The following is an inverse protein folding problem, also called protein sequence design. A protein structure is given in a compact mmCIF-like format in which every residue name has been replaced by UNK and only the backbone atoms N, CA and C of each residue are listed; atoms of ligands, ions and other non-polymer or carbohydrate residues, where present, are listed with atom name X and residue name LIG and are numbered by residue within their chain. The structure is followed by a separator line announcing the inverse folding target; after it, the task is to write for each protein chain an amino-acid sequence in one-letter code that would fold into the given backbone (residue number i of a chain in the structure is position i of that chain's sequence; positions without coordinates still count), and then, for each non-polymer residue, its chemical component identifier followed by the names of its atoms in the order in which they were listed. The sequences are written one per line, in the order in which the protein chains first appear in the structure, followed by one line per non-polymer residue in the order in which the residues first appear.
data_IF_558120503196
#
_entry.id   IF_558120503196
#
_cell.length_a   1.000
_cell.length_b   1.000
_cell.length_c   1.000
_cell.angle_alpha   90.00
_cell.angle_beta   90.00
_cell.angle_gamma   90.00
#
_symmetry.space_group_name_H-M   'P 1'
#
loop_
_entity.id
_entity.type
_entity.pdbx_description
1 polymer ?
#
# COMPACT_ATOMS: atom_id res chain seq x y z
N UNK A 1 23.66 17.14 -15.64
CA UNK A 1 23.20 15.83 -13.99
C UNK A 1 22.11 15.27 -14.88
N UNK A 2 21.68 14.42 -14.85
CA UNK A 2 20.51 13.40 -15.19
C UNK A 2 19.89 14.33 -13.88
N UNK A 3 18.15 14.54 -14.04
CA UNK A 3 17.51 14.86 -12.89
C UNK A 3 17.17 13.30 -12.19
N UNK A 4 16.54 12.92 -11.15
CA UNK A 4 15.94 12.32 -10.21
C UNK A 4 14.59 12.01 -11.37
N UNK A 5 14.08 10.94 -11.31
CA UNK A 5 13.16 10.48 -11.13
C UNK A 5 11.88 9.56 -10.15
N UNK A 6 10.82 9.91 -10.22
CA UNK A 6 10.34 9.40 -9.42
C UNK A 6 8.78 8.54 -9.98
N UNK A 7 7.64 7.71 -9.36
CA UNK A 7 6.82 7.48 -10.05
C UNK A 7 6.27 5.82 -9.64
N UNK A 8 5.44 5.43 -9.48
CA UNK A 8 4.81 3.97 -9.74
C UNK A 8 5.24 2.84 -10.38
N UNK A 9 6.38 1.84 -9.60
CA UNK A 9 6.82 1.24 -10.92
C UNK A 9 5.81 -0.24 -10.75
N UNK A 10 5.42 -0.69 -9.97
CA UNK A 10 4.37 -2.24 -10.19
C UNK A 10 2.86 -1.47 -8.96
N UNK A 11 2.23 -2.56 -9.67
CA UNK A 11 0.38 -2.69 -8.44
C UNK A 11 -0.01 -3.49 -8.77
N UNK A 12 -0.67 -4.03 -7.76
CA UNK A 12 -1.87 -5.46 -7.55
C UNK A 12 -2.92 -4.58 -7.06
N UNK A 13 -4.33 -4.93 -8.06
CA UNK A 13 -5.06 -4.80 -8.15
C UNK A 13 -6.73 -5.61 -7.76
N UNK A 14 -7.19 -5.66 -6.95
CA UNK A 14 -8.32 -6.72 -6.49
C UNK A 14 -9.51 -5.99 -6.93
N UNK A 15 -9.99 -6.17 -8.15
CA UNK A 15 -11.23 -5.92 -8.95
C UNK A 15 -12.49 -6.95 -8.91
N UNK A 16 -13.70 -6.08 -8.22
CA UNK A 16 -14.84 -6.90 -7.92
C UNK A 16 -15.83 -6.26 -9.74
N UNK A 17 -16.40 -6.51 -9.93
CA UNK A 17 -17.12 -6.69 -11.16
C UNK A 17 -18.12 -7.39 -11.16
N UNK A 18 -19.16 -6.54 -12.34
CA UNK A 18 -20.34 -7.35 -12.54
C UNK A 18 -19.84 -7.11 -14.28
N UNK A 19 -21.10 -8.57 -15.19
CA UNK A 19 -20.71 -8.84 -16.38
C UNK A 19 -22.34 -7.65 -16.54
N UNK A 20 -22.45 -7.18 -18.04
CA UNK A 20 -23.57 -6.49 -18.12
C UNK A 20 -24.61 -7.58 -18.61
N UNK A 21 -25.50 -7.57 -17.50
CA UNK A 21 -27.41 -7.85 -17.79
C UNK A 21 -27.93 -6.59 -16.59
N UNK A 22 -28.00 -5.45 -16.65
CA UNK A 22 -28.88 -4.44 -15.66
C UNK A 22 -28.52 -4.97 -14.41
N UNK A 23 -28.61 -4.39 -13.30
CA UNK A 23 -28.57 -4.05 -11.59
C UNK A 23 -29.51 -4.71 -11.84
N UNK A 24 -30.48 -5.04 -11.74
CA UNK A 24 -31.90 -5.20 -11.27
C UNK A 24 -32.21 -6.46 -11.71
N UNK A 25 -32.05 -7.27 -13.21
CA UNK A 25 -32.41 -8.85 -13.64
C UNK A 25 -31.64 -9.60 -13.32
N UNK A 26 -31.86 -10.71 -13.26
CA UNK A 26 -31.21 -12.33 -12.87
C UNK A 26 -30.31 -12.17 -14.74
N UNK A 27 -29.23 -12.49 -14.96
CA UNK A 27 -28.55 -12.33 -15.93
C UNK A 27 -29.26 -12.89 -17.15
N UNK A 28 -29.88 -12.55 -17.88
CA UNK A 28 -30.20 -13.50 -19.09
C UNK A 28 -29.50 -14.20 -19.64
N UNK A 29 -30.47 -16.02 -20.20
CA UNK A 29 -29.09 -17.01 -20.21
C UNK A 29 -28.54 -16.72 -21.38
N UNK A 30 -28.88 -15.66 -22.43
CA UNK A 30 -27.75 -14.90 -23.30
C UNK A 30 -26.45 -14.77 -22.68
N UNK A 31 -26.72 -13.63 -21.43
CA UNK A 31 -25.82 -13.02 -20.44
C UNK A 31 -25.11 -14.09 -19.85
N UNK A 32 -25.84 -15.17 -19.22
CA UNK A 32 -24.93 -16.55 -18.55
C UNK A 32 -24.26 -16.76 -19.49
N UNK A 33 -24.38 -16.75 -21.24
CA UNK A 33 -23.73 -17.98 -22.37
C UNK A 33 -23.31 -16.32 -23.23
N UNK A 34 -23.24 -15.30 -22.60
CA UNK A 34 -22.01 -14.55 -22.24
C UNK A 34 -21.11 -13.62 -21.26
N UNK A 35 -21.48 -14.17 -19.89
CA UNK A 35 -20.68 -14.22 -18.84
C UNK A 35 -19.67 -15.78 -18.90
N UNK A 36 -20.81 -16.81 -19.80
CA UNK A 36 -19.71 -17.19 -20.69
C UNK A 36 -19.04 -16.71 -21.95
N UNK A 37 -18.50 -15.51 -21.76
CA UNK A 37 -16.73 -15.46 -21.87
C UNK A 37 -16.10 -15.94 -21.59
N UNK A 38 -16.45 -17.02 -20.35
CA UNK A 38 -16.05 -17.96 -19.61
C UNK A 38 -16.13 -19.44 -20.38
N UNK A 39 -17.50 -19.68 -21.20
CA UNK A 39 -18.10 -20.65 -22.06
C UNK A 39 -17.07 -20.36 -23.75
N UNK A 40 -16.54 -19.33 -24.38
CA UNK A 40 -15.35 -19.18 -25.25
C UNK A 40 -14.08 -19.60 -24.42
N UNK A 41 -13.62 -19.47 -23.22
CA UNK A 41 -12.42 -19.35 -22.40
C UNK A 41 -12.41 -20.71 -22.11
N UNK A 42 -13.85 -21.35 -21.74
CA UNK A 42 -14.07 -22.95 -21.24
C UNK A 42 -13.77 -24.21 -22.51
N UNK A 43 -14.28 -23.28 -23.33
CA UNK A 43 -13.64 -23.82 -24.71
C UNK A 43 -12.42 -23.80 -25.58
N UNK A 44 -11.88 -22.87 -25.08
CA UNK A 44 -10.35 -22.14 -25.02
C UNK A 44 -9.71 -23.36 -24.24
N UNK A 45 -10.02 -23.63 -22.92
CA UNK A 45 -8.92 -24.36 -21.84
C UNK A 45 -9.50 -25.11 -21.87
N UNK A 46 -10.66 -26.13 -22.45
CA UNK A 46 -10.97 -27.62 -22.46
C UNK A 46 -9.92 -27.36 -23.72
N UNK A 47 -10.16 -26.98 -24.86
CA UNK A 47 -9.60 -27.11 -26.43
C UNK A 47 -7.89 -27.31 -26.14
N UNK A 48 -7.59 -26.35 -25.25
CA UNK A 48 -5.85 -26.91 -24.73
C UNK A 48 -5.72 -27.92 -23.55
N UNK A 49 -6.87 -27.93 -22.95
CA UNK A 49 -6.71 -29.24 -22.14
C UNK A 49 -6.36 -30.59 -22.99
N UNK A 50 -7.46 -30.54 -23.85
CA UNK A 50 -8.04 -31.93 -24.73
C UNK A 50 -6.52 -31.80 -26.09
N UNK A 51 -5.86 -30.78 -26.49
CA UNK A 51 -5.29 -30.96 -27.18
C UNK A 51 -3.74 -30.49 -26.87
N UNK A 52 -3.59 -30.79 -25.35
CA UNK A 52 -2.05 -30.66 -24.77
C UNK A 52 -1.26 -29.14 -25.10
N UNK A 53 -1.71 -28.67 -25.65
CA UNK A 53 -1.35 -26.75 -25.80
C UNK A 53 -1.48 -26.30 -24.43
N UNK A 54 -0.34 -25.46 -24.26
CA UNK A 54 -0.42 -24.44 -22.85
C UNK A 54 -0.91 -23.37 -22.60
N UNK A 55 -0.50 -22.87 -23.95
CA UNK A 55 -1.16 -21.26 -24.17
C UNK A 55 -2.16 -20.77 -25.32
N UNK A 56 -3.21 -20.27 -25.59
CA UNK A 56 -3.35 -19.41 -26.93
C UNK A 56 -3.41 -18.18 -27.29
N UNK A 57 -3.34 -17.28 -28.34
CA UNK A 57 -3.36 -15.85 -28.66
C UNK A 57 -4.37 -15.52 -28.69
N UNK A 58 -5.54 -14.36 -27.93
CA UNK A 58 -6.27 -13.72 -28.50
C UNK A 58 -5.58 -12.71 -29.17
N UNK A 59 -6.82 -11.74 -29.78
CA UNK A 59 -6.75 -10.14 -29.96
C UNK A 59 -7.67 -8.59 -29.33
N UNK A 60 -7.12 -8.10 -28.83
CA UNK A 60 -8.04 -6.93 -28.14
C UNK A 60 -7.48 -5.62 -29.18
N UNK A 61 -8.31 -5.30 -30.40
CA UNK A 61 -8.11 -4.57 -31.46
C UNK A 61 -6.63 -5.81 -32.11
N UNK A 62 -5.58 -5.10 -32.21
CA UNK A 62 -4.51 -5.26 -32.92
C UNK A 62 -3.44 -5.63 -31.62
N UNK A 63 -3.63 -5.49 -30.11
CA UNK A 63 -2.87 -5.87 -29.52
C UNK A 63 -2.62 -7.66 -28.97
N UNK A 64 -1.94 -8.57 -28.96
CA UNK A 64 -2.42 -9.82 -28.42
C UNK A 64 -2.41 -9.88 -27.11
N UNK A 65 -3.51 -10.63 -26.86
CA UNK A 65 -4.71 -11.13 -25.02
C UNK A 65 -3.80 -12.73 -25.15
N UNK A 66 -2.60 -13.35 -24.24
CA UNK A 66 -2.16 -14.01 -24.49
C UNK A 66 -2.92 -14.75 -23.52
N UNK A 67 -3.60 -15.83 -23.48
CA UNK A 67 -4.77 -16.73 -22.43
C UNK A 67 -3.64 -18.16 -21.93
N UNK A 68 -3.60 -18.36 -21.22
CA UNK A 68 -3.15 -19.37 -20.66
C UNK A 68 -3.88 -20.70 -19.87
N UNK A 69 -3.47 -21.94 -20.16
CA UNK A 69 -4.25 -23.04 -19.99
C UNK A 69 -4.64 -23.46 -18.54
N UNK A 70 -3.75 -23.47 -17.73
CA UNK A 70 -3.65 -22.84 -16.29
C UNK A 70 -3.83 -21.32 -15.10
N UNK A 71 -4.78 -21.88 -14.22
CA UNK A 71 -4.92 -20.32 -13.53
C UNK A 71 -3.44 -20.04 -12.83
N UNK A 72 -4.18 -19.07 -12.28
CA UNK A 72 -2.45 -18.22 -11.09
C UNK A 72 -2.92 -18.51 -9.50
N UNK A 73 -2.09 -18.52 -8.74
CA UNK A 73 -2.19 -18.09 -7.28
C UNK A 73 -1.54 -16.78 -6.96
N UNK A 74 -2.19 -16.16 -6.04
CA UNK A 74 -2.28 -15.11 -5.50
C UNK A 74 -1.91 -15.33 -4.26
N UNK A 75 -0.94 -14.43 -3.87
CA UNK A 75 -0.03 -14.65 -1.98
C UNK A 75 0.18 -16.01 -2.20
N UNK A 76 1.10 -15.89 -0.95
CA UNK A 76 2.16 -17.00 -0.57
C UNK A 76 1.75 -17.98 0.31
N UNK A 77 2.00 -18.99 0.20
CA UNK A 77 1.51 -20.30 0.75
C UNK A 77 0.67 -20.66 0.50
N UNK A 78 -0.15 -21.64 1.01
CA UNK A 78 -1.65 -22.16 1.59
C UNK A 78 -2.48 -21.04 1.86
N UNK A 79 -2.34 -19.94 2.23
CA UNK A 79 -3.41 -18.86 2.00
C UNK A 79 -3.85 -18.28 0.78
N UNK A 80 -2.97 -18.18 -0.45
CA UNK A 80 -3.17 -17.72 -1.48
C UNK A 80 -4.55 -18.38 -2.25
N UNK A 81 -5.04 -17.36 -2.76
CA UNK A 81 -6.00 -17.64 -3.43
C UNK A 81 -5.68 -18.44 -5.06
N UNK A 82 -6.30 -19.33 -5.42
CA UNK A 82 -6.18 -20.13 -6.33
C UNK A 82 -7.41 -19.07 -7.65
N UNK A 83 -6.62 -19.05 -8.97
CA UNK A 83 -8.00 -18.20 -9.49
C UNK A 83 -7.46 -19.03 -11.20
N UNK A 84 -8.46 -19.85 -11.44
CA UNK A 84 -8.40 -20.79 -12.55
C UNK A 84 -8.34 -19.93 -13.81
N UNK A 85 -7.94 -19.15 -14.06
CA UNK A 85 -7.92 -18.48 -15.65
C UNK A 85 -6.84 -17.41 -14.95
N UNK A 86 -5.97 -17.58 -16.25
CA UNK A 86 -4.28 -16.75 -16.43
C UNK A 86 -4.61 -16.07 -17.69
N UNK A 87 -4.43 -14.69 -18.03
CA UNK A 87 -4.24 -13.71 -19.33
C UNK A 87 -2.93 -13.25 -18.91
N UNK A 88 -2.61 -13.19 -19.88
CA UNK A 88 -1.59 -11.48 -20.02
C UNK A 88 -1.84 -10.13 -21.49
N UNK A 89 -1.56 -9.50 -20.88
CA UNK A 89 -2.10 -8.41 -22.12
C UNK A 89 -0.96 -7.10 -22.10
N UNK A 90 -0.58 -6.48 -22.60
CA UNK A 90 0.72 -5.24 -22.70
C UNK A 90 1.48 -5.52 -21.10
N UNK A 91 1.66 -6.73 -20.84
CA UNK A 91 2.57 -7.31 -20.03
C UNK A 91 1.82 -7.29 -18.50
N UNK A 92 0.85 -6.87 -18.33
CA UNK A 92 0.01 -7.34 -17.16
C UNK A 92 -0.95 -8.50 -17.13
N UNK A 93 -0.67 -8.90 -15.87
CA UNK A 93 -1.04 -10.62 -15.39
C UNK A 93 -2.45 -10.40 -15.12
N UNK A 94 -4.14 -11.04 -15.66
CA UNK A 94 -4.96 -10.90 -15.14
C UNK A 94 -5.57 -12.11 -14.52
N UNK A 95 -5.59 -11.99 -13.36
CA UNK A 95 -5.98 -13.41 -12.57
C UNK A 95 -7.45 -13.82 -12.55
N UNK A 96 -8.15 -14.48 -13.05
CA UNK A 96 -9.66 -14.65 -13.30
C UNK A 96 -10.24 -16.06 -12.69
N UNK A 97 -11.50 -15.35 -11.99
CA UNK A 97 -12.06 -16.50 -10.88
C UNK A 97 -13.82 -16.56 -11.26
N UNK A 98 -14.22 -17.21 -11.28
CA UNK A 98 -16.17 -16.99 -11.48
C UNK A 98 -16.20 -16.16 -10.60
N UNK A 99 -17.44 -15.59 -10.43
CA UNK A 99 -17.89 -14.75 -10.13
C UNK A 99 -18.49 -14.90 -8.96
N UNK A 100 -18.40 -14.38 -7.73
CA UNK A 100 -18.80 -14.42 -6.37
C UNK A 100 -19.93 -13.92 -6.12
N UNK A 101 -21.16 -14.53 -6.51
CA UNK A 101 -22.05 -13.37 -6.03
C UNK A 101 -22.38 -12.82 -4.76
N UNK A 102 -21.80 -13.54 -4.10
CA UNK A 102 -21.60 -12.13 -2.02
C UNK A 102 -20.72 -11.47 -2.55
N UNK A 103 -19.95 -10.82 -3.19
CA UNK A 103 -18.95 -10.22 -3.67
C UNK A 103 -18.05 -10.15 -2.61
N UNK A 104 -17.82 -11.63 -2.12
CA UNK A 104 -17.00 -11.54 -1.34
C UNK A 104 -15.16 -11.61 -1.58
N UNK A 105 -14.86 -12.33 -2.98
CA UNK A 105 -14.18 -12.43 -3.76
C UNK A 105 -13.92 -11.58 -4.67
N UNK A 106 -12.55 -11.00 -4.93
CA UNK A 106 -12.32 -10.30 -6.26
C UNK A 106 -12.46 -11.21 -7.58
N UNK A 107 -13.42 -10.90 -8.56
CA UNK A 107 -13.63 -12.07 -9.82
C UNK A 107 -12.01 -11.55 -10.43
N UNK A 108 -11.34 -10.66 -10.78
CA UNK A 108 -9.95 -10.34 -11.53
C UNK A 108 -9.28 -9.67 -9.97
N UNK A 109 -7.93 -10.24 -10.25
CA UNK A 109 -6.76 -10.23 -9.40
C UNK A 109 -5.98 -9.54 -10.33
N UNK A 110 -5.41 -8.62 -10.81
CA UNK A 110 -4.43 -7.39 -11.80
C UNK A 110 -3.12 -7.24 -11.17
N UNK A 111 -2.14 -7.85 -11.87
CA UNK A 111 -0.81 -7.38 -11.89
C UNK A 111 -0.01 -6.60 -12.74
N UNK A 112 -0.03 -5.45 -12.73
CA UNK A 112 0.33 -4.21 -13.59
C UNK A 112 1.81 -4.23 -13.78
N UNK A 113 2.53 -4.25 -14.61
CA UNK A 113 3.75 -4.78 -14.81
C UNK A 113 4.20 -2.89 -14.93
N UNK A 114 5.83 -3.18 -14.35
CA UNK A 114 6.39 -1.16 -14.85
C UNK A 114 6.80 -0.98 -16.51
N UNK A 115 6.36 -1.93 -17.06
CA UNK A 115 6.47 -1.82 -18.57
C UNK A 115 5.12 -0.82 -18.83
N UNK A 116 4.26 -1.30 -18.45
CA UNK A 116 2.76 -1.12 -18.48
C UNK A 116 2.69 0.57 -17.83
N UNK A 117 2.70 0.52 -16.10
CA UNK A 117 2.64 1.69 -15.49
C UNK A 117 3.99 2.77 -16.35
N UNK A 118 4.95 2.65 -16.80
CA UNK A 118 5.84 3.22 -17.64
C UNK A 118 5.17 3.93 -18.78
N UNK A 119 4.37 3.20 -19.09
CA UNK A 119 3.68 4.09 -21.06
C UNK A 119 2.65 4.97 -20.55
N UNK A 120 2.64 5.25 -19.36
CA UNK A 120 1.51 6.33 -18.40
C UNK A 120 2.09 7.24 -17.69
N UNK A 121 3.39 7.11 -17.67
CA UNK A 121 4.86 7.84 -16.88
C UNK A 121 4.40 7.79 -15.42
N UNK A 122 4.41 6.40 -15.23
CA UNK A 122 4.06 5.95 -13.34
C UNK A 122 2.87 6.57 -13.08
N UNK A 123 1.84 7.24 -13.87
CA UNK A 123 0.47 7.53 -13.33
C UNK A 123 -0.66 6.28 -12.79
N UNK A 124 -0.49 5.91 -11.39
CA UNK A 124 -1.84 5.14 -11.12
C UNK A 124 -3.37 5.37 -11.69
N UNK A 125 -3.91 6.31 -12.12
CA UNK A 125 -5.29 6.82 -12.71
C UNK A 125 -4.97 6.63 -13.93
N UNK A 126 -3.96 6.98 -14.90
CA UNK A 126 -3.89 7.07 -16.01
C UNK A 126 -3.96 5.37 -16.68
N UNK A 127 -3.05 4.89 -16.28
CA UNK A 127 -3.11 3.21 -16.06
C UNK A 127 -4.35 2.35 -16.19
N UNK A 128 -5.30 2.78 -15.30
CA UNK A 128 -6.17 1.72 -14.90
C UNK A 128 -7.41 2.36 -15.40
N UNK A 129 -7.44 3.88 -15.90
CA UNK A 129 -8.72 4.56 -17.06
C UNK A 129 -8.34 3.02 -18.53
N UNK A 130 -7.18 2.86 -18.82
CA UNK A 130 -7.02 1.61 -19.98
C UNK A 130 -7.15 0.03 -19.34
N UNK A 131 -7.12 -0.03 -18.27
CA UNK A 131 -6.92 -1.30 -18.17
C UNK A 131 -8.60 -1.42 -17.65
N UNK A 132 -9.47 -0.07 -16.83
CA UNK A 132 -11.00 -0.67 -16.88
C UNK A 132 -11.52 -0.55 -18.22
N UNK A 133 -11.10 0.23 -19.43
CA UNK A 133 -11.58 -0.07 -20.81
C UNK A 133 -11.39 -1.28 -21.66
N UNK A 134 -9.98 -2.04 -21.18
CA UNK A 134 -9.86 -3.30 -21.45
C UNK A 134 -10.51 -4.69 -20.62
N UNK A 135 -10.93 -4.16 -19.60
CA UNK A 135 -11.90 -5.22 -18.64
C UNK A 135 -13.50 -5.12 -19.61
N UNK A 136 -13.40 -3.83 -19.48
CA UNK A 136 -14.80 -4.00 -19.75
C UNK A 136 -15.08 -4.42 -21.79
N UNK A 137 -14.50 -3.71 -22.47
CA UNK A 137 -14.27 -3.78 -24.04
C UNK A 137 -13.81 -5.61 -24.08
N UNK A 138 -12.85 -6.02 -23.44
CA UNK A 138 -12.46 -7.49 -23.92
C UNK A 138 -13.61 -8.50 -22.81
N UNK A 139 -13.57 -8.19 -21.37
CA UNK A 139 -14.47 -9.04 -20.71
C UNK A 139 -16.01 -8.84 -20.83
N UNK A 140 -16.67 -7.86 -21.41
CA UNK A 140 -17.69 -7.58 -20.94
C UNK A 140 -17.93 -6.71 -19.25
N UNK A 141 -16.65 -6.23 -18.57
CA UNK A 141 -17.24 -6.54 -17.39
C UNK A 141 -16.94 -5.25 -16.87
N UNK A 142 -18.22 -4.75 -15.47
CA UNK A 142 -18.64 -3.57 -15.38
C UNK A 142 -18.22 -3.38 -14.01
N UNK A 143 -16.80 -2.88 -13.53
CA UNK A 143 -16.31 -2.37 -12.28
C UNK A 143 -17.30 -2.02 -11.48
N UNK A 144 -17.49 -2.73 -10.51
CA UNK A 144 -18.24 -1.93 -9.04
C UNK A 144 -17.11 -1.41 -8.17
N UNK A 145 -16.07 -2.18 -8.00
CA UNK A 145 -15.30 -1.90 -7.28
C UNK A 145 -13.39 -2.35 -7.27
N UNK A 146 -13.09 -1.15 -7.28
CA UNK A 146 -11.53 -1.77 -7.12
C UNK A 146 -10.55 -1.31 -6.31
N UNK A 147 -9.88 -2.22 -5.95
CA UNK A 147 -8.62 -1.94 -4.20
C UNK A 147 -7.51 -2.31 -4.54
N UNK A 148 -6.48 -1.45 -4.33
CA UNK A 148 -4.88 -1.76 -4.89
C UNK A 148 -4.58 -2.23 -3.53
N UNK A 149 -3.90 -3.46 -3.13
CA UNK A 149 -3.63 -4.41 -2.96
C UNK A 149 -2.17 -4.51 -2.45
N UNK A 150 -1.21 -3.85 -3.61
CA UNK A 150 0.09 -3.30 -3.40
C UNK A 150 0.22 -2.47 -4.08
N UNK A 151 1.23 -1.38 -4.27
CA UNK A 151 2.02 -0.65 -5.12
C UNK A 151 3.33 -0.19 -4.34
N UNK A 152 4.27 -0.51 -5.69
CA UNK A 152 5.77 -0.31 -5.65
C UNK A 152 5.61 1.23 -5.84
N UNK A 153 6.42 2.51 -5.27
CA UNK A 153 6.47 3.50 -5.58
C UNK A 153 8.01 3.85 -5.42
N UNK A 154 8.80 4.67 -6.41
CA UNK A 154 10.20 4.37 -6.72
C UNK A 154 10.54 5.95 -6.81
N UNK A 155 12.13 6.24 -6.45
CA UNK A 155 12.96 7.15 -7.00
C UNK A 155 14.23 6.83 -7.31
N UNK A 156 14.57 7.42 -8.41
CA UNK A 156 15.63 6.98 -9.15
C UNK A 156 16.89 7.78 -8.86
N UNK A 157 17.94 7.55 -8.36
CA UNK A 157 18.92 8.55 -8.15
C UNK A 157 20.33 8.46 -8.87
N UNK A 158 20.36 9.07 -10.49
CA UNK A 158 21.19 8.88 -11.53
C UNK A 158 22.94 9.06 -11.35
N UNK A 159 23.53 8.62 -11.26
CA UNK A 159 25.02 8.64 -10.63
C UNK A 159 26.00 8.91 -9.04
N UNK A 160 24.20 7.90 -8.92
CA UNK A 160 24.83 7.55 -7.39
C UNK A 160 24.89 6.08 -7.43
N UNK A 161 25.99 5.29 -6.57
CA UNK A 161 25.91 3.73 -6.58
C UNK A 161 25.29 3.26 -5.32
N UNK A 162 24.64 1.65 -5.12
CA UNK A 162 23.93 1.34 -4.04
C UNK A 162 25.04 1.62 -3.04
N UNK A 163 26.50 1.28 -3.17
CA UNK A 163 27.33 1.38 -2.15
C UNK A 163 27.56 2.44 -1.02
N UNK A 164 27.00 4.05 -1.52
CA UNK A 164 27.01 4.73 -0.90
C UNK A 164 25.60 4.47 0.22
N UNK A 165 24.64 4.08 -0.18
CA UNK A 165 23.58 3.74 0.75
C UNK A 165 23.90 2.85 2.00
N UNK A 166 24.62 1.57 1.19
CA UNK A 166 24.96 0.69 2.16
C UNK A 166 26.03 1.29 2.97
N UNK A 167 26.90 2.35 3.04
CA UNK A 167 28.11 2.91 3.81
C UNK A 167 27.21 3.75 5.11
N UNK A 168 26.27 4.24 4.47
CA UNK A 168 25.60 5.27 5.33
C UNK A 168 24.82 4.22 6.44
N UNK A 169 24.45 2.84 5.44
CA UNK A 169 23.32 2.42 6.67
C UNK A 169 24.22 2.07 7.60
N UNK A 170 25.50 1.16 7.16
CA UNK A 170 26.30 0.41 8.24
C UNK A 170 27.00 1.58 8.81
N UNK A 171 27.88 3.16 8.79
CA UNK A 171 27.03 3.76 9.62
C UNK A 171 26.04 4.49 10.73
N UNK A 172 24.73 3.32 10.44
CA UNK A 172 23.79 3.77 11.61
C UNK A 172 23.45 5.11 11.15
N UNK A 173 22.92 5.56 10.30
CA UNK A 173 23.05 6.65 9.67
C UNK A 173 21.46 6.84 9.19
N UNK A 174 20.41 5.61 9.28
CA UNK A 174 19.23 5.65 8.59
C UNK A 174 18.52 5.60 10.03
N UNK A 175 17.33 6.60 9.94
CA UNK A 175 16.33 6.75 10.93
C UNK A 175 15.17 5.86 10.20
N UNK A 176 14.45 5.06 10.79
CA UNK A 176 13.73 3.89 10.38
C UNK A 176 12.61 3.31 11.15
N UNK A 177 11.30 3.42 10.77
CA UNK A 177 10.28 2.63 11.59
C UNK A 177 10.75 0.84 11.55
N UNK A 178 11.26 0.22 10.45
CA UNK A 178 11.31 -0.91 10.48
C UNK A 178 12.96 -1.62 11.26
N UNK A 179 12.62 -2.31 11.82
CA UNK A 179 13.74 -2.73 12.54
C UNK A 179 14.77 -4.31 12.16
N UNK A 180 13.85 -4.64 10.58
CA UNK A 180 14.18 -5.75 9.96
C UNK A 180 15.18 -5.46 8.56
N UNK A 181 16.31 -5.98 8.52
CA UNK A 181 16.62 -4.91 7.37
C UNK A 181 17.62 -6.65 6.82
N UNK A 182 18.13 -6.77 5.47
CA UNK A 182 19.03 -7.53 4.79
C UNK A 182 19.64 -7.07 4.05
N UNK A 183 21.05 -7.46 3.44
CA UNK A 183 21.72 -7.21 2.50
C UNK A 183 22.03 -8.19 1.43
N UNK A 184 21.99 -7.99 0.34
CA UNK A 184 22.21 -8.73 -0.87
C UNK A 184 23.35 -8.22 -1.86
N UNK A 185 23.68 -8.78 -2.10
CA UNK A 185 25.37 -8.80 -2.93
C UNK A 185 25.95 -9.52 -4.24
N UNK A 186 26.44 -9.18 -5.12
CA UNK A 186 27.08 -9.77 -6.13
C UNK A 186 28.56 -10.64 -5.82
N UNK A 187 28.93 -11.94 -5.98
CA UNK A 187 29.81 -12.92 -6.36
C UNK A 187 29.96 -13.33 -7.57
N UNK A 188 30.91 -13.05 -8.01
CA UNK A 188 30.89 -12.73 -10.04
C UNK A 188 29.44 -12.77 -10.18
N UNK A 189 28.75 -14.01 -11.01
CA UNK A 189 27.43 -13.64 -11.49
C UNK A 189 26.44 -14.05 -10.83
N UNK A 190 26.92 -14.59 -9.27
CA UNK A 190 25.72 -14.80 -8.30
C UNK A 190 25.37 -13.90 -7.26
N UNK A 191 23.47 -14.24 -7.07
CA UNK A 191 23.78 -13.18 -5.77
C UNK A 191 23.45 -14.36 -4.78
N UNK A 192 24.01 -13.87 -3.91
CA UNK A 192 24.36 -13.94 -2.53
C UNK A 192 23.55 -12.75 -1.36
N UNK A 193 22.63 -13.65 -0.39
CA UNK A 193 22.28 -13.08 0.96
C UNK A 193 23.89 -12.81 1.80
N UNK A 194 23.37 -12.14 2.52
CA UNK A 194 24.66 -11.53 3.57
C UNK A 194 24.41 -12.95 4.85
N UNK A 195 23.36 -13.92 4.53
CA UNK A 195 23.87 -14.83 5.88
C UNK A 195 24.60 -16.38 5.14
N UNK A 196 24.86 -16.20 3.96
CA UNK A 196 25.35 -17.02 2.73
C UNK A 196 26.78 -16.44 2.60
N UNK A 197 26.86 -14.84 2.29
CA UNK A 197 28.49 -14.75 2.36
C UNK A 197 29.05 -14.81 3.48
N UNK A 198 28.54 -14.81 4.85
CA UNK A 198 29.24 -15.23 6.10
C UNK A 198 29.62 -16.09 6.28
N UNK A 199 28.79 -17.16 5.63
CA UNK A 199 29.07 -19.02 5.96
C UNK A 199 29.77 -19.16 4.83
N UNK A 200 30.47 -18.61 3.35
CA UNK A 200 30.98 -19.13 3.31
C UNK A 200 32.64 -18.48 3.09
N UNK A 201 32.93 -17.54 4.33
CA UNK A 201 33.91 -17.00 4.51
C UNK A 201 34.38 -16.48 3.12
N UNK A 202 33.70 -15.65 2.41
CA UNK A 202 34.21 -14.53 1.08
C UNK A 202 34.74 -13.31 2.62
N UNK A 203 36.13 -13.74 2.84
CA UNK A 203 36.89 -12.75 3.52
C UNK A 203 36.91 -11.35 3.11
N UNK A 204 36.07 -10.64 3.58
CA UNK A 204 35.48 -9.21 3.62
C UNK A 204 36.18 -8.53 2.67
N UNK A 205 36.39 -9.15 1.20
CA UNK A 205 36.94 -9.03 -0.09
C UNK A 205 35.88 -8.36 -1.09
N UNK A 206 35.10 -9.56 -1.22
CA UNK A 206 34.84 -9.76 -2.63
C UNK A 206 32.94 -9.49 -3.17
N UNK A 207 31.95 -9.13 -2.13
CA UNK A 207 30.60 -8.95 -2.39
C UNK A 207 30.66 -7.43 -2.69
N UNK A 208 30.04 -6.90 -3.75
CA UNK A 208 29.84 -5.69 -4.24
C UNK A 208 28.21 -5.58 -4.21
N UNK A 209 27.63 -4.70 -2.79
CA UNK A 209 26.14 -4.86 -2.41
C UNK A 209 25.69 -4.10 -3.40
N UNK A 210 25.05 -5.15 -4.09
CA UNK A 210 23.93 -4.69 -5.15
C UNK A 210 22.24 -4.05 -4.53
N UNK A 211 22.31 -4.96 -3.37
CA UNK A 211 20.59 -4.28 -2.57
C UNK A 211 21.15 -4.12 -1.21
N UNK A 212 20.42 -3.31 -0.70
CA UNK A 212 19.84 -3.27 0.55
C UNK A 212 18.40 -2.93 0.81
N UNK A 213 17.81 -4.33 1.70
CA UNK A 213 16.58 -4.24 2.22
C UNK A 213 16.24 -3.74 3.15
N UNK A 214 15.30 -2.61 3.73
CA UNK A 214 14.18 -2.32 4.93
C UNK A 214 13.22 -3.37 4.66
N UNK A 215 12.58 -3.91 6.36
CA UNK A 215 11.50 -3.79 6.41
C UNK A 215 11.10 -5.28 5.46
N UNK A 216 11.61 -6.11 4.94
CA UNK A 216 11.04 -7.36 3.77
C UNK A 216 10.18 -8.06 4.19
N UNK A 217 9.55 -8.60 3.37
CA UNK A 217 8.23 -9.17 4.28
C UNK A 217 6.56 -8.43 4.97
N UNK A 218 6.91 -7.72 5.44
CA UNK A 218 6.52 -6.23 6.28
C UNK A 218 5.26 -5.62 5.26
N UNK A 219 4.31 -5.07 6.05
CA UNK A 219 3.27 -4.45 4.69
C UNK A 219 3.50 -3.41 4.34
N UNK A 220 4.89 -2.77 4.54
CA UNK A 220 5.53 -1.57 4.32
C UNK A 220 7.20 -2.17 4.41
N UNK A 221 7.85 -1.95 2.99
CA UNK A 221 9.21 -2.29 2.77
C UNK A 221 10.09 -1.50 1.77
N UNK A 222 11.64 -1.17 1.80
CA UNK A 222 12.16 -0.16 1.04
C UNK A 222 13.00 -1.00 0.89
N UNK A 223 13.48 -0.69 -0.69
CA UNK A 223 14.28 -1.46 -1.32
C UNK A 223 15.68 -0.04 -1.98
N UNK A 224 17.05 -0.28 -1.92
CA UNK A 224 17.88 0.43 -2.35
C UNK A 224 18.60 -0.78 -3.56
N UNK A 225 18.49 -0.38 -4.61
CA UNK A 225 19.32 -1.31 -5.49
C UNK A 225 19.67 -0.94 -6.67
N UNK A 226 20.84 -1.30 -7.46
CA UNK A 226 21.77 -1.13 -8.61
C UNK A 226 20.22 -1.69 -9.74
N UNK A 227 19.41 -0.99 -10.37
CA UNK A 227 18.46 -0.52 -11.33
C UNK A 227 19.16 -0.81 -12.83
N UNK A 228 20.91 -0.60 -12.68
CA UNK A 228 21.13 -1.29 -14.56
C UNK A 228 21.28 -2.48 -14.14
N UNK A 229 22.44 -2.98 -13.09
CA UNK A 229 22.33 -4.64 -12.98
C UNK A 229 21.02 -5.35 -12.98
N UNK A 230 19.67 -5.08 -12.69
CA UNK A 230 18.55 -5.25 -12.84
C UNK A 230 18.15 -5.72 -14.47
N UNK A 231 18.41 -4.35 -14.83
CA UNK A 231 18.07 -4.25 -16.27
C UNK A 231 19.02 -4.90 -17.32
N UNK A 232 20.21 -5.08 -16.83
CA UNK A 232 21.33 -6.01 -17.90
C UNK A 232 20.99 -7.11 -18.22
N UNK A 233 19.56 -7.96 -17.51
CA UNK A 233 19.42 -9.34 -18.11
C UNK A 233 18.72 -9.15 -19.35
N UNK A 234 18.92 -10.21 -20.24
CA UNK A 234 18.71 -10.24 -21.39
C UNK A 234 17.30 -9.96 -21.53
N UNK A 235 16.10 -10.84 -21.10
CA UNK A 235 15.03 -10.16 -20.77
C UNK A 235 14.15 -9.16 -20.28
N UNK A 236 14.90 -8.25 -19.58
CA UNK A 236 14.42 -6.72 -19.34
C UNK A 236 14.67 -5.86 -20.49
N UNK A 237 15.60 -6.12 -22.06
CA UNK A 237 16.05 -5.05 -22.96
C UNK A 237 15.18 -4.15 -23.44
N UNK A 238 13.60 -4.53 -23.46
CA UNK A 238 12.52 -3.57 -23.93
C UNK A 238 12.29 -2.99 -22.65
N UNK A 239 12.13 -3.27 -21.40
CA UNK A 239 12.01 -2.52 -20.60
C UNK A 239 12.94 -1.12 -20.08
N UNK A 240 14.22 -1.67 -20.49
CA UNK A 240 15.49 -0.55 -20.22
C UNK A 240 15.49 0.72 -21.38
N UNK A 241 15.19 0.18 -22.62
CA UNK A 241 14.90 0.60 -23.49
C UNK A 241 13.57 2.11 -23.51
N UNK A 242 12.86 1.66 -22.74
CA UNK A 242 11.58 2.43 -22.42
C UNK A 242 12.17 3.07 -21.40
N UNK A 243 12.68 2.23 -20.20
CA UNK A 243 13.50 3.75 -19.16
C UNK A 243 14.04 4.55 -19.88
N UNK A 244 15.28 4.35 -20.39
CA UNK A 244 15.60 5.56 -21.36
C UNK A 244 14.91 6.30 -21.84
N UNK A 245 14.12 6.34 -22.69
CA UNK A 245 13.10 7.04 -23.20
C UNK A 245 12.46 8.11 -22.65
N UNK A 246 11.35 7.28 -21.91
CA UNK A 246 10.55 7.87 -20.94
C UNK A 246 10.95 8.49 -19.57
N UNK A 247 12.28 8.14 -19.05
CA UNK A 247 12.89 8.37 -17.48
C UNK A 247 14.45 9.13 -17.50
N UNK A 248 15.17 8.50 -18.42
CA UNK A 248 16.49 9.23 -18.07
C UNK A 248 16.28 10.11 -19.61
N UNK A 249 15.35 10.25 -20.06
CA UNK A 249 15.94 11.69 -21.65
C UNK A 249 16.54 11.22 -22.75
N UNK A 250 16.72 9.87 -22.82
CA UNK A 250 17.32 9.12 -23.81
C UNK A 250 18.60 8.61 -23.32
N UNK A 251 19.16 9.68 -22.13
CA UNK A 251 20.51 8.87 -21.86
C UNK A 251 20.64 8.02 -20.74
N UNK A 252 20.98 6.82 -20.97
CA UNK A 252 21.12 6.01 -19.70
C UNK A 252 22.63 6.65 -18.78
N UNK A 253 22.16 6.11 -17.31
CA UNK A 253 23.30 6.68 -16.42
C UNK A 253 24.44 5.70 -16.52
N UNK A 254 25.35 5.72 -15.98
CA UNK A 254 27.02 5.04 -15.90
C UNK A 254 26.60 4.17 -14.29
N UNK A 255 25.75 4.75 -13.68
CA UNK A 255 25.35 4.26 -11.83
C UNK A 255 24.05 4.70 -11.63
N UNK A 256 23.10 3.65 -11.60
CA UNK A 256 21.63 4.00 -11.15
C UNK A 256 21.21 3.30 -9.76
N UNK A 257 21.14 3.93 -8.50
CA UNK A 257 20.30 3.09 -7.51
C UNK A 257 18.87 3.58 -7.59
N UNK A 258 17.97 3.11 -7.70
CA UNK A 258 16.28 2.90 -7.35
C UNK A 258 16.23 2.88 -5.97
N UNK A 259 15.91 3.87 -5.22
CA UNK A 259 14.84 3.42 -3.76
C UNK A 259 13.53 3.30 -3.99
N UNK A 260 13.39 2.61 -4.00
CA UNK A 260 11.85 1.53 -4.10
C UNK A 260 10.63 1.56 -2.64
N UNK A 261 9.84 1.91 -2.44
CA UNK A 261 8.79 1.48 -1.09
C UNK A 261 8.18 0.98 -1.91
N UNK A 262 7.81 -0.33 -1.58
CA UNK A 262 6.23 -1.31 -1.54
C UNK A 262 5.70 -1.28 -0.22
N UNK A 263 4.16 -0.59 -0.89
CA UNK A 263 2.71 -0.91 0.19
C UNK A 263 2.74 -2.13 -0.12
N UNK A 264 1.49 -2.56 1.03
CA UNK A 264 0.66 -3.64 0.66
C UNK A 264 -0.49 -3.32 1.71
N UNK A 265 -1.61 -4.26 1.02
CA UNK A 265 -2.72 -3.67 1.40
C UNK A 265 -3.20 -2.83 2.65
N UNK A 266 -2.61 -3.23 3.85
CA UNK A 266 -2.44 -2.90 5.44
C UNK A 266 -1.62 -1.70 5.66
N UNK A 267 -1.32 -1.54 4.91
CA UNK A 267 -0.20 0.14 5.05
C UNK A 267 -1.36 0.77 4.21
N UNK A 268 -1.52 0.82 3.12
CA UNK A 268 -2.34 1.21 2.04
C UNK A 268 -3.94 1.72 2.75
N UNK A 269 -4.44 1.03 2.92
CA UNK A 269 -5.75 1.27 4.31
C UNK A 269 -5.39 2.44 5.27
N UNK A 270 -4.64 1.92 6.14
CA UNK A 270 -3.79 2.79 6.82
C UNK A 270 -3.28 4.43 6.40
N UNK A 271 -3.29 4.27 5.37
CA UNK A 271 -2.90 6.03 4.81
C UNK A 271 -4.17 6.42 4.01
N UNK A 272 -5.33 5.09 3.99
CA UNK A 272 -6.69 5.96 2.97
C UNK A 272 -6.84 6.01 1.57
N UNK A 273 -5.25 5.13 1.49
CA UNK A 273 -5.15 4.95 -0.12
C UNK A 273 -5.31 3.33 -0.69
N UNK A 274 -6.61 2.64 -0.19
CA UNK A 274 -6.48 1.55 -0.90
C UNK A 274 -7.52 1.63 -2.03
N UNK A 275 -7.83 2.73 -2.91
CA UNK A 275 -8.30 2.01 -4.37
C UNK A 275 -7.74 3.09 -5.15
N UNK A 276 -7.81 3.13 -6.27
CA UNK A 276 -7.16 3.64 -7.46
C UNK A 276 -7.23 5.48 -7.23
N UNK A 277 -8.29 5.62 -7.03
CA UNK A 277 -8.86 7.64 -6.85
C UNK A 277 -8.07 7.46 -5.87
N UNK A 278 -8.29 7.12 -4.46
CA UNK A 278 -7.44 7.58 -3.40
C UNK A 278 -6.65 7.48 -3.44
N UNK A 279 -5.67 6.71 -3.68
CA UNK A 279 -4.34 6.37 -4.33
C UNK A 279 -3.48 7.54 -5.43
N UNK A 280 -4.31 7.88 -6.32
CA UNK A 280 -3.86 8.81 -6.99
C UNK A 280 -4.01 10.13 -6.82
N UNK A 281 -4.81 10.83 -5.74
CA UNK A 281 -4.91 12.01 -5.19
C UNK A 281 -3.88 12.02 -3.80
N UNK A 282 -3.63 10.93 -3.21
CA UNK A 282 -2.61 10.82 -2.36
C UNK A 282 -1.09 10.77 -2.25
N UNK A 283 -0.99 10.36 -3.38
CA UNK A 283 0.47 9.69 -3.68
C UNK A 283 1.50 10.50 -3.46
N UNK A 284 1.32 12.05 -3.62
CA UNK A 284 2.18 13.06 -3.17
C UNK A 284 2.46 12.61 -1.68
N UNK A 285 1.52 12.79 -1.12
CA UNK A 285 1.66 12.95 0.97
C UNK A 285 1.88 11.73 0.87
N UNK A 286 2.05 10.16 0.22
CA UNK A 286 2.40 8.82 0.46
C UNK A 286 3.40 9.14 0.38
N UNK A 287 3.97 9.33 -0.60
CA UNK A 287 6.00 9.91 -0.71
C UNK A 287 6.40 10.52 -0.09
N UNK A 288 5.95 11.93 0.47
CA UNK A 288 6.13 12.81 1.52
C UNK A 288 6.51 12.03 2.77
N UNK A 289 5.55 10.95 3.01
CA UNK A 289 5.24 10.00 4.17
C UNK A 289 6.66 8.75 4.32
N UNK A 290 6.89 8.51 3.21
CA UNK A 290 7.70 7.88 3.20
C UNK A 290 9.29 8.09 3.24
N UNK A 291 9.42 9.20 2.04
CA UNK A 291 10.99 9.86 2.64
C UNK A 291 10.80 10.35 3.73
N UNK A 292 10.27 11.19 4.42
CA UNK A 292 10.10 12.41 5.67
C UNK A 292 10.07 11.40 7.16
N UNK A 293 9.18 10.39 6.95
CA UNK A 293 8.92 9.87 8.46
C UNK A 293 9.11 8.46 8.32
N UNK A 294 8.53 7.78 7.45
CA UNK A 294 9.19 6.16 7.05
C UNK A 294 10.57 5.78 7.44
N UNK A 295 11.30 6.39 6.57
CA UNK A 295 12.98 6.38 6.31
C UNK A 295 13.42 8.11 6.05
N UNK A 296 13.92 7.97 6.67
CA UNK A 296 14.90 9.43 6.48
C UNK A 296 16.48 8.90 6.67
N UNK A 297 17.85 9.18 5.53
CA UNK A 297 18.92 8.92 6.17
C UNK A 297 19.57 10.87 6.35
N UNK A 298 20.61 10.70 7.67
CA UNK A 298 20.20 11.74 8.42
C UNK A 298 22.12 12.04 7.98
N UNK A 299 23.10 13.26 7.63
CA UNK A 299 24.41 13.13 8.15
C UNK A 299 24.89 13.11 9.20
N UNK A 300 24.47 13.59 10.50
CA UNK A 300 24.66 12.70 11.52
C UNK A 300 23.37 12.52 12.52
N UNK A 301 23.34 11.46 13.42
CA UNK A 301 22.40 10.58 14.44
C UNK A 301 23.44 10.74 15.63
N UNK A 302 22.92 12.31 16.37
CA UNK A 302 22.67 11.93 17.82
C UNK A 302 21.55 10.80 18.15
N UNK A 303 21.88 9.98 18.75
CA UNK A 303 20.76 8.99 19.43
C UNK A 303 20.00 9.50 20.16
N UNK A 304 20.88 10.76 21.23
CA UNK A 304 20.00 11.30 22.47
C UNK A 304 19.00 12.00 21.69
N UNK A 305 18.96 12.80 20.72
CA UNK A 305 18.16 13.68 20.34
C UNK A 305 17.40 13.40 18.65
N UNK A 306 16.75 12.76 19.03
CA UNK A 306 16.09 11.80 17.64
C UNK A 306 15.18 13.21 16.31
N UNK A 307 15.02 13.99 17.32
CA UNK A 307 13.74 15.06 16.63
C UNK A 307 14.55 16.39 15.69
N UNK A 308 16.03 16.61 16.18
CA UNK A 308 16.75 17.75 15.16
C UNK A 308 17.98 16.71 14.31
N UNK A 309 17.40 16.15 13.42
CA UNK A 309 18.82 15.85 12.67
C UNK A 309 18.64 16.62 11.22
N UNK A 310 19.83 16.77 10.96
CA UNK A 310 20.55 17.14 9.54
C UNK A 310 19.98 16.31 8.68
N UNK A 311 19.14 16.06 7.69
CA UNK A 311 19.13 15.06 6.52
C UNK A 311 19.65 14.99 5.59
N UNK A 312 20.70 13.59 5.44
CA UNK A 312 21.84 13.81 4.27
C UNK A 312 21.60 14.49 3.06
N UNK A 313 22.41 15.47 2.16
CA UNK A 313 22.29 15.64 1.42
C UNK A 313 21.68 14.85 -0.37
N UNK A 314 22.22 13.79 -0.03
CA UNK A 314 21.98 12.31 -1.16
C UNK A 314 20.55 12.47 -0.81
N UNK A 315 19.67 12.11 0.33
CA UNK A 315 18.39 12.05 0.84
C UNK A 315 17.31 13.05 0.23
N UNK A 316 17.72 14.73 0.55
CA UNK A 316 17.44 15.22 0.24
C UNK A 316 16.96 15.42 -1.58
N UNK A 317 18.14 15.30 -2.41
CA UNK A 317 17.95 15.01 -3.93
C UNK A 317 17.17 13.95 -3.88
N UNK A 318 17.05 12.72 -2.73
CA UNK A 318 15.65 11.86 -3.31
C UNK A 318 14.39 12.90 -3.07
N UNK A 319 14.11 13.53 -1.86
CA UNK A 319 13.02 14.25 -1.39
C UNK A 319 12.89 15.17 -2.23
N UNK A 320 13.60 15.73 -2.95
CA UNK A 320 13.38 16.32 -4.20
C UNK A 320 12.88 16.03 -5.55
N UNK A 321 13.16 14.56 -5.60
CA UNK A 321 12.92 14.00 -7.22
C UNK A 321 11.56 13.74 -6.82
N UNK A 322 11.16 13.24 -5.72
CA UNK A 322 9.34 12.56 -5.55
C UNK A 322 8.79 14.14 -5.18
N UNK A 323 9.20 15.21 -4.43
CA UNK A 323 8.37 16.41 -4.94
C UNK A 323 8.03 16.98 -6.02
N UNK A 324 9.02 17.00 -6.94
CA UNK A 324 8.76 17.57 -8.43
C UNK A 324 7.93 16.94 -9.00
N UNK A 325 7.96 15.35 -9.15
CA UNK A 325 7.59 14.36 -9.55
C UNK A 325 5.96 14.63 -9.76
N UNK A 326 5.64 14.51 -8.72
CA UNK A 326 4.16 14.50 -7.88
C UNK A 326 3.74 15.63 -7.56
N UNK A 327 4.15 16.61 -8.39
CA UNK A 327 3.31 18.08 -8.08
C UNK A 327 2.24 18.14 -8.70
N UNK A 328 0.99 17.62 -7.72
CA UNK A 328 -0.40 17.85 -7.43
C UNK A 328 -0.44 18.62 -6.03
N UNK A 329 -1.30 19.41 -6.33
CA UNK A 329 -1.41 20.55 -5.00
C UNK A 329 -2.00 19.20 -4.42
N UNK A 330 -1.47 18.83 -3.13
CA UNK A 330 -2.30 18.05 -1.58
C UNK A 330 -3.50 18.22 -1.79
N UNK A 331 -4.73 17.59 -2.06
CA UNK A 331 -5.78 18.20 -1.88
C UNK A 331 -6.49 17.87 -0.67
N UNK A 332 -5.46 16.95 0.09
CA UNK A 332 -5.88 16.55 1.49
C UNK A 332 -4.53 16.12 1.58
N UNK A 333 -4.27 16.65 3.68
CA UNK A 333 -2.87 16.70 4.04
C UNK A 333 -3.10 14.86 4.43
N UNK A 334 -2.10 14.24 4.49
CA UNK A 334 -2.20 12.60 5.06
C UNK A 334 -2.91 12.61 6.60
N UNK A 335 -2.29 13.91 7.65
CA UNK A 335 -2.67 13.78 8.48
C UNK A 335 -4.34 14.62 9.14
N UNK A 336 -4.90 14.37 8.20
CA UNK A 336 -6.36 15.09 8.15
C UNK A 336 -6.75 13.78 8.10
N UNK A 337 -6.29 12.26 7.54
CA UNK A 337 -7.31 11.02 7.28
C UNK A 337 -6.63 10.13 8.79
N UNK A 338 -5.89 11.00 9.79
CA UNK A 338 -6.73 10.63 11.20
C UNK A 338 -8.23 10.39 10.98
N UNK A 339 -9.63 10.29 10.76
CA UNK A 339 -10.69 10.45 11.17
C UNK A 339 -10.45 9.99 12.65
N UNK A 340 -10.96 10.60 13.28
CA UNK A 340 -11.83 9.95 14.72
C UNK A 340 -13.20 9.69 14.12
N UNK A 341 -13.04 8.81 13.17
CA UNK A 341 -14.47 7.94 12.96
C UNK A 341 -14.65 7.51 14.62
N UNK A 342 -15.36 8.09 15.21
CA UNK A 342 -16.11 7.23 16.62
C UNK A 342 -16.57 5.81 16.70
N UNK A 343 -17.51 5.91 15.13
CA UNK A 343 -18.40 5.24 14.71
C UNK A 343 -17.06 3.87 14.22
N UNK A 344 -16.02 3.94 13.82
CA UNK A 344 -15.07 3.31 13.08
C UNK A 344 -14.43 2.08 14.40
N UNK A 345 -14.67 3.07 15.46
CA UNK A 345 -13.87 2.11 16.74
C UNK A 345 -15.03 1.67 17.53
N UNK A 346 -15.68 2.15 17.52
CA UNK A 346 -17.39 1.38 17.95
C UNK A 346 -17.46 0.49 17.27
N UNK A 347 -17.03 0.44 16.41
CA UNK A 347 -17.64 -0.78 15.37
C UNK A 347 -16.67 -1.60 15.92
N UNK A 348 -15.85 -1.64 16.21
CA UNK A 348 -14.11 -2.25 16.21
C UNK A 348 -14.66 -3.03 17.80
N UNK A 349 -15.04 -2.12 18.67
CA UNK A 349 -15.54 -2.88 19.70
C UNK A 349 -16.64 -3.54 20.14
N UNK A 350 -17.50 -2.85 18.90
CA UNK A 350 -18.87 -3.85 18.94
C UNK A 350 -17.89 -5.36 18.12
N UNK A 351 -17.26 -5.61 17.90
CA UNK A 351 -16.58 -6.88 16.93
C UNK A 351 -15.80 -7.58 17.89
N UNK A 352 -15.08 -6.87 18.87
CA UNK A 352 -14.02 -7.46 19.95
C UNK A 352 -15.50 -7.98 21.12
N UNK A 353 -16.53 -7.40 21.43
CA UNK A 353 -17.55 -7.95 22.12
C UNK A 353 -17.98 -9.27 21.52
N UNK A 354 -18.66 -9.03 20.61
CA UNK A 354 -19.19 -10.36 19.86
C UNK A 354 -18.47 -11.76 19.75
N UNK A 355 -17.10 -10.97 19.63
CA UNK A 355 -16.30 -12.64 19.63
C UNK A 355 -15.70 -12.86 20.86
N UNK A 356 -16.19 -12.15 22.12
CA UNK A 356 -15.82 -12.59 23.47
C UNK A 356 -17.14 -13.20 23.90
N UNK A 357 -18.45 -12.68 23.40
CA UNK A 357 -19.84 -13.40 23.49
C UNK A 357 -20.22 -14.81 22.69
N UNK A 358 -19.18 -14.88 21.47
CA UNK A 358 -18.90 -15.98 20.54
C UNK A 358 -18.28 -17.27 21.27
N UNK A 359 -17.36 -16.47 22.46
CA UNK A 359 -16.37 -17.57 23.17
C UNK A 359 -16.80 -17.90 24.83
N UNK A 360 -17.63 -17.19 25.09
CA UNK A 360 -18.75 -17.12 26.15
C UNK A 360 -19.34 -18.38 26.21
N UNK A 361 -20.26 -18.67 25.01
CA UNK A 361 -21.05 -19.59 24.63
C UNK A 361 -22.60 -19.03 24.87
N UNK A 362 -22.44 -17.96 25.04
CA UNK A 362 -24.16 -17.34 25.06
C UNK A 362 -24.31 -15.64 24.19
N UNK A 363 -24.99 -16.09 22.97
CA UNK A 363 -25.06 -15.16 21.69
C UNK A 363 -26.30 -14.20 22.13
N UNK A 364 -26.43 -13.12 22.01
CA UNK A 364 -27.86 -12.32 22.22
C UNK A 364 -28.74 -12.50 21.83
N UNK A 365 -29.96 -12.87 22.00
CA UNK A 365 -31.13 -13.88 21.44
C UNK A 365 -32.31 -12.40 20.72
N UNK A 366 -31.30 -11.24 21.38
CA UNK A 366 -32.62 -9.75 20.48
C UNK A 366 -31.35 -9.02 20.84
N UNK A 367 -31.37 -7.69 19.26
CA UNK A 367 -30.84 -6.63 20.02
C UNK A 367 -30.84 -5.80 20.91
N UNK A 368 -31.75 -5.87 21.71
CA UNK A 368 -31.98 -5.48 23.33
C UNK A 368 -31.03 -6.31 24.66
N UNK A 369 -30.22 -7.20 24.22
CA UNK A 369 -29.98 -7.89 24.77
C UNK A 369 -28.37 -8.17 25.07
N UNK A 370 -27.92 -7.12 23.98
CA UNK A 370 -26.50 -6.48 23.60
C UNK A 370 -25.96 -5.75 24.92
N UNK A 371 -26.95 -4.75 25.20
CA UNK A 371 -26.27 -3.84 26.52
C UNK A 371 -26.27 -5.01 28.05
N UNK A 372 -27.14 -5.38 28.24
CA UNK A 372 -26.82 -6.18 29.24
C UNK A 372 -26.02 -7.04 29.31
N UNK A 373 -25.45 -7.64 28.56
CA UNK A 373 -24.20 -8.45 28.42
C UNK A 373 -23.36 -7.84 28.10
N UNK A 374 -23.28 -6.47 27.78
CA UNK A 374 -22.04 -5.76 28.02
C UNK A 374 -21.51 -5.38 29.30
N UNK A 375 -22.37 -5.29 29.82
CA UNK A 375 -22.95 -4.37 31.20
C UNK A 375 -22.14 -5.88 32.19
N UNK A 376 -22.08 -7.05 31.86
CA UNK A 376 -21.93 -8.14 32.43
C UNK A 376 -19.98 -8.22 32.30
N UNK A 377 -20.17 -8.30 30.96
CA UNK A 377 -18.63 -8.28 30.29
C UNK A 377 -17.76 -7.61 30.78
N UNK A 378 -17.87 -6.40 31.25
CA UNK A 378 -17.66 -5.25 32.24
C UNK A 378 -17.17 -5.60 33.87
N UNK A 379 -18.46 -6.05 34.28
CA UNK A 379 -18.88 -6.64 35.83
C UNK A 379 -17.69 -7.96 35.91
N UNK A 380 -17.65 -8.77 34.72
CA UNK A 380 -16.37 -10.15 34.68
C UNK A 380 -15.29 -8.99 34.94
N UNK A 381 -14.41 -8.53 34.31
CA UNK A 381 -13.56 -7.49 34.54
C UNK A 381 -13.41 -6.69 35.56
N UNK A 382 -14.31 -6.23 36.20
CA UNK A 382 -13.84 -6.09 37.20
C UNK A 382 -13.62 -7.08 38.62
N UNK A 383 -14.48 -7.82 38.36
CA UNK A 383 -14.40 -8.92 39.39
C UNK A 383 -13.33 -9.78 38.78
N UNK A 384 -12.52 -9.61 37.59
CA UNK A 384 -11.61 -10.73 37.88
C UNK A 384 -10.32 -9.99 38.03
N UNK A 385 -10.03 -8.57 37.83
CA UNK A 385 -9.04 -8.00 38.39
C UNK A 385 -8.73 -6.97 39.06
N UNK A 386 -9.93 -6.81 39.97
CA UNK A 386 -10.17 -6.11 41.21
C UNK A 386 -10.92 -5.00 40.98
N UNK A 387 -11.69 -4.62 41.69
CA UNK A 387 -12.35 -2.84 40.92
C UNK A 387 -11.47 -1.43 41.43
N UNK A 388 -10.57 -1.66 42.07
CA UNK A 388 -9.67 -0.46 41.89
C UNK A 388 -8.29 -0.66 40.74
N UNK A 389 -7.89 -1.86 40.68
CA UNK A 389 -6.65 -2.07 39.13
C UNK A 389 -7.69 -1.98 38.18
N UNK A 390 -8.64 -2.68 37.93
CA UNK A 390 -9.55 -2.36 36.66
C UNK A 390 -9.87 -1.10 36.59
N UNK A 391 -10.43 -0.07 37.47
CA UNK A 391 -10.88 1.23 37.45
C UNK A 391 -8.93 1.79 36.86
N UNK A 392 -8.46 2.00 37.59
CA UNK A 392 -6.55 2.21 37.21
C UNK A 392 -6.28 1.84 35.80
N UNK A 393 -6.67 0.74 35.28
CA UNK A 393 -6.40 0.57 33.94
C UNK A 393 -7.38 1.12 33.21
N UNK A 394 -8.48 1.48 33.24
CA UNK A 394 -8.97 2.11 32.41
C UNK A 394 -9.09 3.54 32.42
N UNK A 395 -8.84 3.91 33.61
CA UNK A 395 -8.63 5.62 33.74
C UNK A 395 -6.76 5.95 33.19
N UNK A 396 -5.94 5.09 33.29
CA UNK A 396 -4.70 5.51 32.65
C UNK A 396 -4.57 5.34 31.10
N UNK A 397 -5.48 3.97 30.43
CA UNK A 397 -5.90 3.92 28.94
C UNK A 397 -6.08 5.29 28.39
N UNK A 398 -7.64 5.79 29.47
CA UNK A 398 -7.73 6.65 29.05
C UNK A 398 -7.25 7.83 28.88
N UNK A 399 -6.37 8.45 30.48
CA UNK A 399 -5.57 9.86 30.29
C UNK A 399 -4.57 10.19 28.81
N UNK A 400 -3.54 8.56 28.84
CA UNK A 400 -3.21 8.53 27.67
C UNK A 400 -3.55 8.71 26.59
N UNK A 401 -4.69 8.32 25.81
CA UNK A 401 -5.63 8.26 25.24
C UNK A 401 -5.61 9.64 24.47
N UNK A 402 -6.49 10.71 25.52
CA UNK A 402 -6.67 12.09 25.86
C UNK A 402 -5.90 12.38 25.77
N UNK A 403 -4.38 12.72 26.16
CA UNK A 403 -3.45 12.81 25.79
C UNK A 403 -2.36 13.17 24.79
N UNK A 404 -2.52 11.91 23.88
CA UNK A 404 -2.33 11.59 22.69
C UNK A 404 -3.08 12.63 21.39
N UNK A 405 -4.66 12.29 21.97
CA UNK A 405 -5.66 13.14 21.28
C UNK A 405 -5.21 15.09 21.33
N UNK A 406 -4.93 15.08 22.22
CA UNK A 406 -4.28 16.45 22.68
C UNK A 406 -3.31 17.11 21.84
N UNK A 407 -2.08 16.31 22.11
CA UNK A 407 -0.88 16.48 21.46
C UNK A 407 -1.37 16.39 19.56
N UNK A 408 -1.73 15.41 19.55
CA UNK A 408 -1.71 15.48 17.67
C UNK A 408 -2.73 16.66 17.19
N UNK A 409 -3.50 17.21 18.11
CA UNK A 409 -4.57 18.20 17.79
C UNK A 409 -4.06 19.22 17.69
N UNK A 410 -3.26 19.67 18.94
CA UNK A 410 -2.13 20.71 18.90
C UNK A 410 -1.21 21.36 17.92
N UNK A 411 -0.62 19.90 17.57
CA UNK A 411 0.33 19.60 16.59
C UNK A 411 0.09 19.96 14.77
N UNK A 412 -1.66 19.76 15.16
CA UNK A 412 -2.51 19.98 13.56
C UNK A 412 -2.55 21.71 13.93
N UNK A 413 -3.19 22.12 15.06
CA UNK A 413 -3.34 23.77 14.76
C UNK A 413 -1.92 24.24 14.76
N UNK A 414 -1.36 24.61 15.47
CA UNK A 414 -0.01 24.99 15.32
C UNK A 414 0.51 25.02 13.89
N UNK A 415 0.09 23.92 13.14
CA UNK A 415 0.67 24.08 11.71
C UNK A 415 -0.23 24.58 11.07
N UNK A 416 -1.74 24.89 11.03
CA UNK A 416 -2.58 25.54 10.22
C UNK A 416 -1.97 26.81 10.51
N UNK A 417 -1.90 27.46 11.85
CA UNK A 417 -1.84 28.83 12.09
C UNK A 417 -0.48 29.34 11.18
N UNK A 418 0.98 27.99 11.18
CA UNK A 418 2.12 28.73 10.56
C UNK A 418 1.94 28.89 9.00
N UNK A 419 0.79 27.89 8.47
CA UNK A 419 0.15 28.24 7.28
C UNK A 419 -0.58 29.43 6.84
N UNK A 420 -1.23 29.58 7.75
CA UNK A 420 -1.91 31.08 7.70
C UNK A 420 -1.11 32.40 7.80
N UNK A 421 -0.13 32.63 8.11
CA UNK A 421 0.32 33.49 8.15
C UNK A 421 1.98 33.54 7.88
N UNK A 422 2.59 33.51 6.60
CA UNK A 422 3.59 33.98 6.16
C UNK A 422 4.25 35.31 5.90
N UNK A 423 4.05 36.25 6.90
CA UNK A 423 4.56 37.78 7.23
C UNK A 423 4.00 38.75 7.87
N UNK A 424 2.60 38.59 8.12
CA UNK A 424 1.48 39.55 8.05
C UNK A 424 1.07 40.09 9.54
N UNK A 425 1.29 41.29 9.89
CA UNK A 425 1.08 42.46 11.04
C UNK A 425 -0.29 41.74 11.22
N UNK A 426 -0.59 41.51 12.70
CA UNK A 426 -1.75 41.02 13.23
C UNK A 426 -2.53 41.73 13.47
N UNK A 427 -3.82 41.24 12.58
CA UNK A 427 -5.28 41.96 12.59
C UNK A 427 -6.22 40.83 13.15
N UNK A 428 -6.75 41.09 14.15
CA UNK A 428 -7.27 40.67 14.78
C UNK A 428 -8.06 38.67 14.97
N UNK A 429 -7.61 38.07 15.36
CA UNK A 429 -8.22 36.65 15.34
C UNK A 429 -9.88 36.68 15.76
N UNK A 430 -10.64 36.08 14.96
CA UNK A 430 -11.98 35.52 15.75
C UNK A 430 -11.87 34.86 16.53
N UNK A 431 -12.62 34.90 17.27
CA UNK A 431 -12.97 34.37 18.70
C UNK A 431 -13.59 33.06 18.50
N UNK A 432 -12.72 32.42 19.54
CA UNK A 432 -13.37 30.78 19.43
C UNK A 432 -14.19 30.97 19.42
N UNK A 433 -15.11 28.99 18.56
CA UNK A 433 -16.20 28.82 18.50
C UNK A 433 -16.64 27.99 20.06
N UNK A 434 -17.52 28.51 20.75
CA UNK A 434 -17.92 28.51 22.55
C UNK A 434 -18.49 27.25 22.01
N UNK A 435 -17.84 26.02 22.54
CA UNK A 435 -18.29 24.80 22.69
C UNK A 435 -19.08 24.62 23.81
N UNK A 436 -19.46 25.39 24.55
CA UNK A 436 -20.63 25.10 25.54
C UNK A 436 -21.78 24.42 25.24
N UNK A 437 -22.18 24.26 23.71
CA UNK A 437 -23.44 23.58 23.22
C UNK A 437 -23.15 22.50 23.61
N UNK A 438 -22.37 21.57 23.93
CA UNK A 438 -22.19 20.28 24.15
C UNK A 438 -22.85 19.98 25.34
N UNK A 439 -24.08 19.93 25.89
CA UNK A 439 -24.50 19.78 27.04
C UNK A 439 -24.97 18.85 27.64
N UNK A 440 -23.34 18.21 28.25
CA UNK A 440 -23.69 16.63 29.39
C UNK A 440 -24.13 17.26 30.51
N UNK A 441 -25.54 16.67 30.75
CA UNK A 441 -25.86 16.93 32.01
C UNK A 441 -25.13 16.63 33.14
N UNK A 442 -25.04 17.55 34.34
CA UNK A 442 -24.06 16.92 35.76
C UNK A 442 -25.30 15.59 35.86
N UNK A 443 -24.47 14.75 36.34
CA UNK A 443 -24.67 13.56 37.06
C UNK A 443 -25.56 14.15 38.63
N UNK A 444 -27.14 13.44 38.81
CA UNK A 444 -27.52 13.77 40.03
C UNK A 444 -26.45 13.36 41.06
N UNK A 445 -26.41 14.65 42.05
CA UNK A 445 -26.13 14.01 43.68
C UNK A 445 -26.46 12.69 44.06
N UNK A 446 -25.66 11.62 43.82
CA UNK A 446 -26.19 10.66 45.37
C UNK A 446 -26.34 11.30 46.52
N UNK A 447 -28.18 11.31 47.20
CA UNK A 447 -28.04 11.72 48.50
C UNK A 447 -27.70 10.45 48.80
N UNK A 448 -26.92 10.55 50.18
CA UNK A 448 -26.84 9.21 51.24
C UNK A 448 -27.58 8.45 51.73
#
# INVERSE_FOLDING_TARGET
MLSGYAGVDTMELAVFSDFADGPNEPPSDECVARLNAFGWLSETARGLREGGVQQTTAFYGEDPVTVYRTGGTVGRGRRGGFYPYRFTWRGCDFMAAPFDRAGHRANFTIRVAATFMLSFGGHPGRAWEDLEAFLRRFFGAVVKRCSVSRVDIFGDMPGIPVSRFVNLFERGMFVRRTRRVRKRGMVGAVEVSQDEAEEVQLDGKGAEWSTLHLGLGGVLSCRFYDKLLELARPEMSGKRDMMKIQLWNGVEPDELTRVEFQLRNAALKKHGSSTIQSLSAKLRGLAEYLVTRWLVVCDSLDRSHTNRKEVHPLWEKLRSTFSDRFCVEPTQDIDDLLPDDVLAVGRQGLGCLMSFLAKSGEPPAQPSDVFPQMVEVLRFLFELYGPERAWEEITDRYADHVVRHHEVREALYRRLDSRAHPGGVLGGVPDRPDLHGLGVAPLPASEA
#
